data_IF_426159692520
#
_entry.id   IF_426159692520
#
_cell.length_a   1.000
_cell.length_b   1.000
_cell.length_c   1.000
_cell.angle_alpha   90.00
_cell.angle_beta   90.00
_cell.angle_gamma   90.00
#
_symmetry.space_group_name_H-M   'P 1'
#
loop_
_entity.id
_entity.type
_entity.pdbx_description
1 polymer ?
#
# COMPACT_ATOMS: atom_id res chain seq x y z
N UNK A 1 4.98 29.87 -14.13
CA UNK A 1 6.18 28.63 -14.98
C UNK A 1 6.08 27.32 -14.13
N UNK A 2 5.99 26.34 -14.80
CA UNK A 2 5.67 24.75 -14.19
C UNK A 2 7.43 24.66 -13.28
N UNK A 3 6.54 24.50 -12.10
CA UNK A 3 8.02 23.59 -11.35
C UNK A 3 8.65 22.71 -11.92
N UNK A 4 9.74 22.30 -11.68
CA UNK A 4 10.57 21.57 -12.27
C UNK A 4 10.29 20.18 -11.71
N UNK A 5 10.35 18.90 -11.76
CA UNK A 5 10.70 18.09 -11.11
C UNK A 5 12.03 17.28 -10.59
N UNK A 6 11.96 17.30 -9.57
CA UNK A 6 13.00 17.25 -8.58
C UNK A 6 13.12 15.79 -7.70
N UNK A 7 14.18 15.26 -7.82
CA UNK A 7 14.71 14.22 -6.85
C UNK A 7 15.74 14.52 -6.08
N UNK A 8 16.01 14.78 -4.72
CA UNK A 8 16.53 14.68 -4.05
C UNK A 8 17.14 13.35 -3.42
N UNK A 9 18.15 13.11 -2.99
CA UNK A 9 18.54 12.00 -2.44
C UNK A 9 19.72 12.90 -0.82
N UNK A 10 18.99 12.69 0.56
CA UNK A 10 19.08 13.30 1.57
C UNK A 10 19.54 12.21 2.48
N UNK A 11 20.44 12.56 2.85
CA UNK A 11 21.35 11.52 4.02
C UNK A 11 20.52 12.05 5.63
N UNK A 12 20.89 11.13 6.41
CA UNK A 12 19.81 11.29 7.66
C UNK A 12 20.12 12.68 8.46
N UNK A 13 20.86 13.45 8.60
CA UNK A 13 21.24 14.49 8.74
C UNK A 13 20.32 15.80 7.75
N UNK A 14 20.09 15.44 6.70
CA UNK A 14 19.28 16.11 5.35
C UNK A 14 20.19 16.59 4.84
N UNK A 15 21.55 16.46 4.68
CA UNK A 15 22.42 16.93 3.86
C UNK A 15 22.36 16.45 2.29
N UNK A 16 22.18 17.21 1.18
CA UNK A 16 22.31 16.60 -0.31
C UNK A 16 23.08 15.55 -0.48
N UNK A 17 23.29 14.54 -0.97
CA UNK A 17 24.00 13.74 -1.47
C UNK A 17 24.23 13.51 -2.77
N UNK A 18 23.03 13.75 -3.52
CA UNK A 18 22.48 13.34 -4.66
C UNK A 18 21.49 14.49 -5.63
N UNK A 19 21.37 14.91 -6.51
CA UNK A 19 20.08 15.69 -7.04
C UNK A 19 19.95 15.21 -8.20
N UNK A 20 18.59 15.32 -9.05
CA UNK A 20 18.31 15.51 -10.27
C UNK A 20 17.16 16.33 -10.82
N UNK A 21 16.86 17.08 -11.72
CA UNK A 21 15.63 17.56 -12.17
C UNK A 21 15.61 17.61 -13.54
N UNK A 22 14.22 17.85 -13.93
CA UNK A 22 14.11 18.55 -14.93
C UNK A 22 12.61 18.99 -15.30
N UNK A 23 12.00 19.71 -16.68
CA UNK A 23 10.86 20.00 -16.83
C UNK A 23 10.07 19.21 -16.76
N UNK A 24 9.94 18.31 -16.85
CA UNK A 24 9.11 16.90 -17.13
C UNK A 24 9.00 15.70 -16.96
N UNK A 25 10.42 15.26 -16.08
CA UNK A 25 10.94 14.19 -15.70
C UNK A 25 12.43 14.33 -14.85
N UNK A 26 12.77 13.30 -14.40
CA UNK A 26 14.10 13.55 -13.31
C UNK A 26 14.65 11.93 -13.73
N UNK A 27 15.74 11.52 -13.14
CA UNK A 27 16.41 10.65 -13.02
C UNK A 27 16.99 10.43 -12.06
N UNK A 28 17.58 9.92 -11.06
CA UNK A 28 18.37 10.14 -9.75
C UNK A 28 19.36 8.62 -10.16
N UNK A 29 20.62 8.45 -9.84
CA UNK A 29 21.36 7.39 -9.76
C UNK A 29 22.23 7.36 -8.49
N UNK A 30 21.57 6.60 -7.64
CA UNK A 30 22.04 7.21 -6.11
C UNK A 30 23.21 5.57 -5.99
N UNK A 31 23.99 5.68 -5.56
CA UNK A 31 25.76 4.57 -6.17
C UNK A 31 25.13 3.50 -4.33
N UNK A 32 24.56 3.97 -3.73
CA UNK A 32 24.53 3.33 -2.51
C UNK A 32 23.63 3.94 -1.41
N UNK A 33 22.77 3.44 -0.58
CA UNK A 33 22.30 3.96 0.53
C UNK A 33 23.10 3.98 1.83
N UNK A 34 22.67 4.50 2.53
CA UNK A 34 23.27 4.91 4.23
C UNK A 34 21.93 4.50 5.09
N UNK A 35 22.30 4.03 6.13
CA UNK A 35 20.88 4.23 7.22
C UNK A 35 21.14 5.73 7.19
N UNK A 36 19.26 5.42 7.49
CA UNK A 36 18.25 7.05 7.64
C UNK A 36 18.62 7.90 6.36
N UNK A 37 18.93 7.52 4.97
CA UNK A 37 18.80 8.19 4.17
C UNK A 37 17.31 8.06 3.85
N UNK A 38 17.13 9.51 2.64
CA UNK A 38 15.92 9.45 2.43
C UNK A 38 15.83 9.61 0.80
N UNK A 39 14.64 9.92 -0.12
CA UNK A 39 14.86 10.29 -1.34
C UNK A 39 13.33 11.69 -1.21
N UNK A 40 13.52 12.69 -1.68
CA UNK A 40 12.72 13.61 -2.06
C UNK A 40 12.15 13.96 -3.41
N UNK A 41 11.17 13.92 -3.32
CA UNK A 41 10.34 13.91 -4.61
C UNK A 41 9.81 14.95 -4.89
N UNK A 42 9.66 16.61 -5.60
CA UNK A 42 8.79 17.34 -5.75
C UNK A 42 8.49 17.90 -7.27
N UNK A 43 7.48 18.88 -7.42
CA UNK A 43 7.21 19.70 -8.49
C UNK A 43 5.49 19.32 -9.08
N UNK A 44 5.24 18.16 -9.01
CA UNK A 44 3.76 18.33 -9.46
C UNK A 44 3.00 17.38 -8.03
N UNK A 45 1.67 18.05 -8.60
CA UNK A 45 0.75 17.01 -7.62
C UNK A 45 0.26 15.46 -7.87
N UNK A 46 0.46 15.16 -9.31
CA UNK A 46 0.45 13.73 -9.83
C UNK A 46 2.19 13.66 -10.17
N UNK A 47 2.84 12.49 -9.75
CA UNK A 47 3.68 11.99 -10.54
C UNK A 47 3.99 10.06 -10.43
N UNK A 48 4.68 9.89 -11.35
CA UNK A 48 4.91 8.99 -11.73
C UNK A 48 5.65 8.41 -11.39
N UNK A 49 5.84 7.86 -9.95
CA UNK A 49 7.64 7.43 -9.33
C UNK A 49 7.88 5.56 -9.35
N UNK A 50 9.11 5.95 -9.78
CA UNK A 50 9.73 4.69 -9.37
C UNK A 50 10.86 4.80 -8.03
N UNK A 51 10.34 3.96 -7.00
CA UNK A 51 11.47 4.33 -6.02
C UNK A 51 12.60 3.76 -5.75
N UNK A 52 12.98 2.24 -6.77
CA UNK A 52 13.92 1.81 -7.04
C UNK A 52 14.05 0.84 -8.02
N UNK A 53 14.93 -0.13 -8.91
CA UNK A 53 14.98 -0.46 -10.14
C UNK A 53 13.65 -1.98 -9.92
N UNK A 54 14.12 -2.68 -8.59
CA UNK A 54 13.05 -3.66 -8.17
C UNK A 54 11.76 -3.16 -7.78
N UNK A 55 11.06 -1.69 -7.97
CA UNK A 55 10.08 -1.05 -7.46
C UNK A 55 9.12 -0.72 -8.95
N UNK A 56 8.02 -1.35 -9.12
CA UNK A 56 6.83 -1.27 -10.12
C UNK A 56 6.51 0.33 -10.17
N UNK A 57 6.84 1.08 -10.71
CA UNK A 57 6.34 2.47 -11.20
C UNK A 57 5.06 2.50 -10.77
N UNK A 58 4.08 3.69 -10.46
CA UNK A 58 2.90 4.06 -9.94
C UNK A 58 2.77 5.57 -9.91
N UNK A 59 1.51 5.59 -10.72
CA UNK A 59 0.85 7.09 -10.10
C UNK A 59 0.75 7.75 -9.06
N UNK A 60 1.15 8.60 -8.46
CA UNK A 60 0.99 8.95 -6.91
C UNK A 60 0.48 10.27 -7.01
N UNK A 61 -0.56 10.75 -5.84
CA UNK A 61 -0.71 11.94 -5.73
C UNK A 61 -0.41 12.77 -4.67
N UNK A 62 0.38 14.00 -4.83
CA UNK A 62 0.79 14.63 -3.72
C UNK A 62 -0.04 15.78 -3.27
N UNK A 63 -0.64 16.00 -2.74
CA UNK A 63 -1.34 17.24 -2.04
C UNK A 63 -0.55 18.64 -2.09
N UNK A 64 0.85 18.44 -1.47
CA UNK A 64 1.32 19.91 -1.14
C UNK A 64 2.25 19.53 -2.53
N UNK A 65 2.42 18.70 -3.13
CA UNK A 65 3.04 18.50 -4.99
C UNK A 65 4.79 17.76 -4.39
N UNK A 66 4.88 17.27 -2.65
CA UNK A 66 6.20 16.59 -3.15
C UNK A 66 5.60 15.79 -1.70
N UNK A 67 6.80 14.63 -1.45
CA UNK A 67 6.82 13.41 -0.71
C UNK A 67 8.40 13.38 -0.28
N UNK A 68 8.38 12.45 1.08
CA UNK A 68 9.58 11.96 1.60
C UNK A 68 9.58 10.81 1.52
N UNK A 69 10.60 10.02 1.18
CA UNK A 69 10.57 8.37 1.29
C UNK A 69 11.60 7.91 2.04
N UNK A 70 11.35 7.43 3.09
CA UNK A 70 12.48 6.93 3.55
C UNK A 70 13.06 5.68 2.87
N UNK A 71 14.20 5.39 2.44
CA UNK A 71 14.77 4.19 2.22
C UNK A 71 14.59 3.01 3.58
N UNK A 72 13.65 1.83 2.88
CA UNK A 72 13.76 0.98 3.77
C UNK A 72 15.27 0.36 4.39
N UNK A 73 15.75 0.14 5.18
CA UNK A 73 16.41 -0.61 6.02
C UNK A 73 16.78 -1.21 7.01
N UNK A 74 15.99 -1.16 7.70
CA UNK A 74 15.63 -2.51 8.78
C UNK A 74 14.66 -3.01 8.80
N UNK A 75 15.26 -4.22 9.28
CA UNK A 75 14.36 -5.51 9.17
C UNK A 75 12.80 -5.94 8.87
N UNK A 76 12.35 -5.07 9.54
CA UNK A 76 10.82 -5.22 9.66
C UNK A 76 10.20 -4.22 7.90
N UNK A 77 11.11 -3.15 7.67
CA UNK A 77 10.72 -2.49 6.20
C UNK A 77 10.80 -2.95 5.24
N UNK A 78 11.70 -3.90 5.05
CA UNK A 78 12.20 -4.66 3.65
C UNK A 78 11.40 -5.71 3.62
N UNK A 79 10.94 -6.71 4.80
CA UNK A 79 10.45 -7.52 4.09
C UNK A 79 9.00 -7.88 2.85
N UNK A 80 8.57 -6.71 2.64
CA UNK A 80 7.48 -6.58 1.58
C UNK A 80 8.92 -6.44 0.29
N UNK A 81 9.79 -6.57 0.08
CA UNK A 81 10.71 -6.55 -0.74
C UNK A 81 11.65 -7.20 -1.50
N UNK A 82 11.70 -7.22 -2.92
CA UNK A 82 13.14 -8.37 -3.22
C UNK A 82 14.53 -8.11 -2.39
N UNK A 83 15.14 -8.79 -1.93
CA UNK A 83 16.18 -9.04 -1.16
C UNK A 83 17.24 -8.44 -2.30
N UNK A 84 18.08 -7.10 -1.68
CA UNK A 84 18.65 -6.18 -2.66
C UNK A 84 17.97 -4.98 -3.36
N UNK A 85 16.73 -4.47 -2.95
CA UNK A 85 16.26 -4.01 -3.48
C UNK A 85 16.59 -2.40 -3.62
N UNK A 86 17.11 -2.04 -2.16
CA UNK A 86 17.72 -0.91 -1.74
C UNK A 86 19.27 -0.89 -1.68
N UNK A 87 19.87 -2.17 -1.96
CA UNK A 87 21.16 -2.21 -2.10
C UNK A 87 22.12 -1.63 -3.13
N UNK A 88 23.53 -1.24 -3.41
CA UNK A 88 24.06 -0.85 -4.58
C UNK A 88 23.24 0.18 -5.23
N UNK A 89 23.97 0.29 -6.08
CA UNK A 89 23.32 1.60 -7.12
C UNK A 89 21.81 1.37 -7.41
N UNK A 90 21.36 2.31 -7.40
CA UNK A 90 20.11 2.28 -7.88
C UNK A 90 19.31 3.23 -9.09
N UNK A 91 18.89 3.34 -9.43
CA UNK A 91 18.00 3.79 -11.00
C UNK A 91 16.30 4.63 -9.97
N UNK A 92 16.53 6.06 -10.09
CA UNK A 92 15.22 6.18 -8.97
C UNK A 92 14.36 7.26 -10.39
N UNK A 93 13.19 7.57 -10.12
CA UNK A 93 12.52 7.62 -11.89
C UNK A 93 11.38 9.00 -10.82
N UNK A 94 11.07 9.74 -11.33
CA UNK A 94 9.78 10.78 -11.41
C UNK A 94 9.35 11.41 -12.53
N UNK A 95 8.13 11.48 -12.67
CA UNK A 95 7.86 12.36 -14.16
C UNK A 95 6.28 12.68 -13.86
N UNK A 96 6.26 13.71 -13.99
CA UNK A 96 5.10 14.75 -14.63
C UNK A 96 3.52 13.04 -15.27
N UNK A 97 2.44 13.26 -14.27
CA UNK A 97 1.56 12.58 -15.49
C UNK A 97 0.43 13.86 -16.18
N UNK A 98 0.55 12.88 -17.06
CA UNK A 98 -0.21 13.34 -18.32
C UNK A 98 -1.94 13.75 -17.76
N UNK A 99 -2.47 15.08 -18.25
CA UNK A 99 -4.04 14.99 -17.84
C UNK A 99 -4.64 13.56 -18.18
N UNK A 100 -4.57 13.00 -19.40
CA UNK A 100 -5.46 12.09 -19.97
C UNK A 100 -4.76 10.47 -18.68
N UNK A 101 -3.63 10.56 -18.39
CA UNK A 101 -3.54 9.85 -17.72
C UNK A 101 -4.29 9.93 -16.55
N UNK A 102 -4.42 10.99 -15.44
CA UNK A 102 -4.84 11.62 -14.27
C UNK A 102 -6.81 10.98 -14.48
N UNK A 103 -6.72 10.89 -15.70
CA UNK A 103 -8.84 11.25 -16.30
C UNK A 103 -9.09 9.24 -16.26
N UNK A 104 -7.81 8.80 -16.75
CA UNK A 104 -7.74 7.45 -17.11
C UNK A 104 -8.88 6.37 -16.22
N UNK A 105 -9.89 5.87 -16.70
CA UNK A 105 -10.10 4.67 -15.88
C UNK A 105 -8.94 3.33 -15.42
N UNK A 106 -8.77 3.25 -14.33
CA UNK A 106 -7.57 2.42 -13.90
C UNK A 106 -7.64 2.37 -12.19
N UNK A 107 -6.96 1.68 -11.54
CA UNK A 107 -6.96 0.66 -10.56
C UNK A 107 -5.71 2.28 -9.79
N UNK A 108 -6.67 2.59 -9.04
CA UNK A 108 -6.40 4.04 -7.89
C UNK A 108 -5.93 3.60 -6.76
N UNK A 109 -5.26 2.42 -6.21
CA UNK A 109 -4.90 1.82 -4.95
C UNK A 109 -3.36 1.44 -5.34
N UNK A 110 -3.46 1.57 -6.38
CA UNK A 110 -1.58 0.82 -6.38
C UNK A 110 -0.75 2.15 -5.83
N UNK A 111 0.19 1.91 -5.07
CA UNK A 111 1.06 2.65 -4.84
C UNK A 111 2.35 1.69 -3.85
N UNK A 112 3.27 0.93 -4.71
CA UNK A 112 4.63 1.00 -4.40
C UNK A 112 5.64 1.59 -3.30
N UNK A 113 4.59 2.77 -3.61
CA UNK A 113 6.02 3.41 -2.53
C UNK A 113 5.25 4.06 -1.53
N UNK A 114 4.17 3.68 -1.33
CA UNK A 114 3.35 3.52 -0.17
C UNK A 114 4.06 2.96 1.12
N UNK A 115 4.23 3.57 2.47
CA UNK A 115 5.04 3.23 3.60
C UNK A 115 4.10 3.42 4.83
N UNK A 116 4.38 2.22 5.92
CA UNK A 116 3.97 2.76 7.33
C UNK A 116 4.58 3.83 7.67
N UNK A 117 3.80 4.49 8.54
CA UNK A 117 3.83 6.26 8.93
C UNK A 117 4.32 5.31 10.18
N UNK A 118 5.47 6.44 10.77
CA UNK A 118 5.93 6.54 12.56
C UNK A 118 4.88 6.28 13.47
N UNK A 119 4.14 7.14 13.52
CA UNK A 119 2.72 7.41 13.68
C UNK A 119 1.91 6.25 13.63
N UNK A 120 1.70 5.35 12.77
CA UNK A 120 1.27 4.01 12.84
C UNK A 120 1.51 3.06 14.01
N UNK A 121 2.52 3.26 14.32
CA UNK A 121 3.81 2.13 14.73
C UNK A 121 3.25 2.02 16.28
N UNK A 122 2.84 0.53 16.54
CA UNK A 122 2.64 0.02 17.82
C UNK A 122 3.29 0.18 18.89
N UNK A 123 2.71 0.93 20.07
CA UNK A 123 2.97 -0.39 21.66
C UNK A 123 3.68 -0.96 21.03
N UNK A 124 5.05 -1.07 21.55
CA UNK A 124 5.51 -2.51 21.47
C UNK A 124 5.33 -3.39 22.58
N UNK A 125 4.58 -2.78 23.55
CA UNK A 125 4.06 -3.93 24.79
C UNK A 125 2.64 -4.23 24.49
N UNK A 126 2.18 -3.74 23.47
CA UNK A 126 0.62 -4.40 22.80
C UNK A 126 0.92 -5.98 22.50
N UNK A 127 -0.29 -6.66 22.81
CA UNK A 127 -0.49 -7.75 22.85
C UNK A 127 -0.06 -7.90 21.07
N UNK A 128 0.56 -9.21 20.71
CA UNK A 128 0.93 -9.15 19.37
C UNK A 128 -0.29 -9.17 18.29
N UNK A 129 -0.90 -9.30 18.57
CA UNK A 129 -3.02 -9.12 17.86
C UNK A 129 -3.19 -8.01 17.78
N UNK A 130 -2.76 -7.18 18.30
CA UNK A 130 -3.24 -5.59 19.19
C UNK A 130 -2.35 -4.41 18.67
N UNK A 131 -2.70 -4.22 17.67
CA UNK A 131 -2.17 -2.79 17.00
C UNK A 131 -2.66 -1.79 16.90
N UNK A 132 -3.07 -0.64 18.09
CA UNK A 132 -3.58 0.36 18.49
C UNK A 132 -2.90 1.58 17.35
N UNK A 133 -3.84 1.32 16.06
CA UNK A 133 -2.97 2.21 14.89
C UNK A 133 -3.79 3.89 15.05
N UNK A 134 -3.03 4.60 14.44
CA UNK A 134 -4.26 6.13 14.98
C UNK A 134 -4.11 6.62 13.68
N UNK A 135 -5.13 6.46 13.38
CA UNK A 135 -6.05 7.44 12.35
C UNK A 135 -5.84 8.32 11.92
N UNK A 136 -5.34 9.57 13.30
CA UNK A 136 -4.65 10.86 13.22
C UNK A 136 -3.54 11.02 12.32
N UNK A 137 -3.33 10.41 12.23
CA UNK A 137 -1.94 10.60 11.19
C UNK A 137 -2.64 10.42 10.12
N UNK A 138 -3.31 10.13 9.21
CA UNK A 138 -3.93 10.82 8.07
C UNK A 138 -5.00 11.84 8.33
N UNK A 139 -5.68 12.59 9.16
CA UNK A 139 -6.40 12.74 9.47
C UNK A 139 -5.52 14.50 9.92
N UNK A 140 -4.40 14.28 10.35
CA UNK A 140 -3.51 15.18 10.62
C UNK A 140 -2.60 15.81 9.72
N UNK A 141 -2.94 15.39 8.41
CA UNK A 141 -2.05 15.46 7.24
C UNK A 141 -1.07 15.25 7.42
N UNK A 142 0.09 13.78 7.83
CA UNK A 142 1.45 13.85 7.69
C UNK A 142 1.37 12.57 7.06
N UNK A 143 0.50 12.37 6.38
CA UNK A 143 0.40 11.80 4.88
C UNK A 143 0.57 12.40 3.64
N UNK A 144 1.93 12.75 2.92
CA UNK A 144 2.03 12.86 2.04
C UNK A 144 1.60 12.30 0.63
N UNK A 145 1.75 11.52 -0.04
CA UNK A 145 1.82 10.39 -0.46
C UNK A 145 0.83 9.60 -0.75
N UNK A 146 -0.12 9.40 -2.18
CA UNK A 146 -1.49 8.70 -2.07
C UNK A 146 -1.37 7.89 -3.33
N UNK A 147 -2.00 6.78 -3.35
CA UNK A 147 -3.27 6.16 -1.97
C UNK A 147 -2.09 6.01 -1.04
N UNK A 148 -2.94 5.90 0.10
CA UNK A 148 -2.12 5.19 1.53
C UNK A 148 -2.73 4.29 1.73
N UNK A 149 -2.47 2.91 1.95
CA UNK A 149 -2.98 1.90 3.10
C UNK A 149 -2.73 2.11 4.41
N UNK A 150 -3.79 2.13 5.36
CA UNK A 150 -3.80 2.19 6.84
C UNK A 150 -4.91 1.07 7.27
N UNK A 151 -3.88 0.02 8.25
CA UNK A 151 -4.96 -1.11 9.17
C UNK A 151 -5.10 -0.99 10.27
N UNK A 152 -5.82 -1.27 10.69
CA UNK A 152 -6.13 -0.88 12.36
C UNK A 152 -5.39 -2.42 13.35
N UNK A 153 -5.06 -3.27 12.12
CA UNK A 153 -4.30 -4.59 12.59
C UNK A 153 -3.85 -4.65 11.80
N UNK A 154 -2.33 -5.59 12.20
CA UNK A 154 -1.41 -6.29 11.73
C UNK A 154 -0.92 -7.32 12.55
N UNK A 155 -0.92 -8.75 11.65
CA UNK A 155 -0.16 -9.68 12.16
C UNK A 155 1.26 -9.58 13.01
N UNK A 156 1.45 -9.63 14.19
CA UNK A 156 2.92 -9.28 15.25
C UNK A 156 3.52 -8.36 14.48
N UNK A 157 2.84 -7.30 13.96
CA UNK A 157 3.76 -6.08 13.71
C UNK A 157 5.04 -6.14 12.36
N UNK A 158 4.38 -7.22 11.83
CA UNK A 158 5.77 -7.70 11.02
C UNK A 158 5.30 -7.14 9.67
N UNK A 159 6.57 -6.71 9.21
CA UNK A 159 6.77 -5.68 7.94
C UNK A 159 6.16 -6.89 6.81
N UNK A 160 6.48 -7.95 6.61
CA UNK A 160 5.17 -8.75 5.46
C UNK A 160 3.73 -8.91 5.65
N UNK A 161 3.11 -8.63 6.62
CA UNK A 161 1.74 -8.41 6.56
C UNK A 161 1.49 -6.56 6.91
N UNK A 162 1.91 -5.86 6.57
CA UNK A 162 1.58 -4.59 6.50
C UNK A 162 0.35 -4.02 5.76
N UNK A 163 0.06 -3.21 5.85
CA UNK A 163 -1.18 -2.67 5.26
C UNK A 163 -0.81 -2.38 3.28
N UNK A 164 0.01 -1.65 3.88
CA UNK A 164 1.05 -1.64 1.87
C UNK A 164 1.32 -2.84 0.99
N UNK A 165 1.39 -3.81 1.89
CA UNK A 165 1.39 -4.72 1.01
C UNK A 165 0.14 -5.50 0.10
N UNK A 166 -1.03 -4.81 0.35
CA UNK A 166 -1.85 -4.79 0.02
C UNK A 166 -2.30 -3.55 -1.50
N UNK A 167 -1.39 -2.90 -1.23
CA UNK A 167 -1.36 -1.92 -2.49
C UNK A 167 -0.34 -2.29 -3.25
N UNK A 168 0.64 -2.51 -3.51
CA UNK A 168 1.71 -2.55 -4.15
C UNK A 168 1.99 -3.12 -5.63
N UNK A 169 1.20 -4.01 -6.07
CA UNK A 169 0.73 -4.44 -6.95
C UNK A 169 1.73 -5.88 -7.49
N UNK A 170 1.35 -6.35 -6.24
CA UNK A 170 1.93 -7.60 -6.00
C UNK A 170 0.89 -8.88 -5.84
N UNK A 171 0.26 -9.73 -6.53
CA UNK A 171 -0.38 -10.85 -5.50
C UNK A 171 0.12 -12.31 -5.65
N UNK A 172 1.06 -12.48 -5.10
CA UNK A 172 1.35 -13.96 -5.47
C UNK A 172 1.20 -15.21 -4.60
N UNK A 173 0.71 -16.25 -5.59
CA UNK A 173 -0.15 -17.43 -4.71
C UNK A 173 0.96 -18.23 -4.20
N UNK A 174 0.02 -19.16 -3.30
CA UNK A 174 0.79 -20.33 -2.92
C UNK A 174 2.03 -20.26 -1.37
N UNK A 175 2.12 -18.87 -1.61
CA UNK A 175 2.88 -18.64 -0.01
C UNK A 175 2.51 -17.29 0.97
N UNK A 176 3.37 -17.41 2.38
CA UNK A 176 3.43 -16.65 2.96
C UNK A 176 4.34 -16.07 3.50
N UNK A 177 4.76 -14.68 4.35
CA UNK A 177 5.43 -14.52 5.14
C UNK A 177 6.47 -13.11 3.83
N UNK A 178 7.67 -12.81 4.07
CA UNK A 178 8.44 -12.19 2.85
C UNK A 178 8.23 -12.52 1.74
N UNK A 179 8.83 -11.40 0.89
CA UNK A 179 8.75 -11.20 -0.25
C UNK A 179 9.41 -12.73 -0.80
N UNK A 180 8.07 -13.24 -1.85
CA UNK A 180 7.08 -12.63 -2.78
C UNK A 180 5.82 -12.85 -2.28
N UNK A 181 5.65 -13.21 -1.39
CA UNK A 181 4.57 -14.42 -0.28
C UNK A 181 3.66 -12.90 0.83
N UNK A 182 4.27 -11.83 0.50
CA UNK A 182 3.74 -10.69 1.60
C UNK A 182 1.86 -10.22 1.31
N UNK A 183 2.03 -10.30 2.34
CA UNK A 183 0.39 -9.69 1.92
C UNK A 183 -0.10 -8.64 3.61
N UNK A 184 -1.17 -7.85 3.34
CA UNK A 184 -2.21 -7.70 4.79
C UNK A 184 -2.63 -8.78 5.33
N UNK A 185 -1.83 -8.79 6.57
CA UNK A 185 -2.71 -9.68 7.55
C UNK A 185 -3.32 -9.21 8.89
N UNK A 186 -4.31 -9.21 9.02
CA UNK A 186 -4.71 -8.67 10.70
C UNK A 186 -4.96 -9.62 11.59
N UNK A 187 -4.75 -10.72 11.32
CA UNK A 187 -5.48 -12.01 12.64
C UNK A 187 -6.53 -12.13 12.50
N UNK A 188 -7.17 -13.03 13.48
CA UNK A 188 -9.01 -12.82 13.30
C UNK A 188 -9.46 -11.48 14.87
N UNK A 189 -9.76 -10.49 13.81
CA UNK A 189 -10.51 -9.78 14.90
C UNK A 189 -11.83 -9.23 14.56
N UNK A 190 -12.58 -9.05 15.46
CA UNK A 190 -14.32 -8.67 15.22
C UNK A 190 -14.16 -7.12 14.36
N UNK A 191 -13.09 -6.60 14.77
CA UNK A 191 -13.19 -4.84 14.21
C UNK A 191 -12.01 -4.70 13.23
N UNK A 192 -11.59 -5.89 12.27
CA UNK A 192 -10.57 -5.86 11.52
C UNK A 192 -11.00 -4.77 10.81
N UNK A 193 -10.30 -4.03 9.87
CA UNK A 193 -9.86 -2.94 9.07
C UNK A 193 -8.87 -2.88 8.24
N UNK A 194 -9.09 -2.52 6.75
CA UNK A 194 -8.22 -2.08 5.72
C UNK A 194 -9.01 -0.66 5.48
N UNK A 195 -7.93 0.27 5.21
CA UNK A 195 -8.88 1.65 4.52
C UNK A 195 -7.77 1.84 3.23
N UNK A 196 -7.84 2.41 2.57
CA UNK A 196 -6.99 3.08 1.22
C UNK A 196 -7.84 3.94 1.20
N UNK A 197 -6.24 4.92 1.38
CA UNK A 197 -7.00 6.70 1.54
C UNK A 197 -6.55 6.93 0.17
N UNK A 198 -7.27 7.96 -0.60
CA UNK A 198 -7.03 8.53 -2.14
C UNK A 198 -6.11 9.73 -1.75
N UNK A 199 -6.71 10.48 -0.78
CA UNK A 199 -5.99 11.82 -0.51
C UNK A 199 -7.16 12.74 -1.08
N UNK A 200 -7.78 12.46 -1.77
CA UNK A 200 -8.62 13.25 -3.13
C UNK A 200 -10.18 12.74 -3.33
N UNK A 201 -10.87 13.38 -3.94
CA UNK A 201 -11.70 12.37 -4.57
C UNK A 201 -12.09 11.90 -5.92
N UNK A 202 -12.36 10.80 -5.85
CA UNK A 202 -12.53 9.67 -6.74
C UNK A 202 -13.53 9.13 -7.06
N UNK A 203 -14.18 8.50 -7.81
CA UNK A 203 -14.92 7.88 -8.77
C UNK A 203 -14.88 6.40 -8.39
N UNK A 204 -15.39 5.71 -7.65
CA UNK A 204 -14.91 4.08 -8.10
C UNK A 204 -15.73 3.28 -8.09
N UNK A 205 -16.09 2.05 -9.06
CA UNK A 205 -17.41 1.28 -9.18
C UNK A 205 -16.83 -0.13 -9.02
N UNK A 206 -15.85 -0.40 -8.96
CA UNK A 206 -14.99 -1.98 -8.72
C UNK A 206 -13.92 -1.89 -8.30
N UNK A 207 -13.80 -3.43 -7.18
CA UNK A 207 -12.95 -3.67 -6.53
C UNK A 207 -12.37 -5.03 -7.31
N UNK A 208 -10.98 -5.18 -7.48
CA UNK A 208 -10.68 -6.51 -7.26
C UNK A 208 -9.60 -7.38 -5.93
N UNK A 209 -10.28 -8.35 -5.44
CA UNK A 209 -9.57 -9.06 -4.41
C UNK A 209 -8.77 -10.05 -4.74
N UNK A 210 -7.24 -10.50 -4.35
CA UNK A 210 -6.18 -10.91 -4.69
C UNK A 210 -6.45 -11.87 -2.81
N UNK A 211 -6.86 -12.65 -2.68
CA UNK A 211 -6.63 -13.11 -1.76
C UNK A 211 -5.60 -14.28 -1.55
N UNK A 212 -4.92 -14.30 0.27
CA UNK A 212 -3.37 -15.11 0.18
C UNK A 212 -4.01 -16.43 0.52
N UNK A 213 -3.81 -17.17 -0.64
CA UNK A 213 -3.87 -18.79 -1.34
C UNK A 213 -3.37 -19.98 -1.34
N UNK A 214 -2.47 -19.80 0.42
CA UNK A 214 -1.57 -21.01 0.42
C UNK A 214 -2.08 -22.26 1.60
N UNK A 215 -3.21 -22.37 0.96
CA UNK A 215 -4.32 -23.14 1.26
C UNK A 215 -4.09 -24.84 1.76
N UNK A 216 -3.26 -25.19 1.59
CA UNK A 216 -2.39 -26.17 2.21
C UNK A 216 -1.97 -26.94 3.29
N UNK A 217 -2.40 -28.34 3.77
CA UNK A 217 -2.25 -28.42 4.99
C UNK A 217 -0.61 -28.62 5.28
N UNK A 218 -0.44 -27.55 6.87
CA UNK A 218 0.98 -27.90 7.79
C UNK A 218 1.22 -29.02 8.06
N UNK A 219 2.32 -28.87 8.64
CA UNK A 219 3.20 -30.38 9.42
C UNK A 219 2.03 -31.39 10.18
N UNK A 220 1.34 -30.17 10.79
CA UNK A 220 0.02 -30.99 12.03
C UNK A 220 -1.22 -31.44 11.11
N UNK A 221 -1.56 -31.07 10.10
CA UNK A 221 -2.90 -31.20 9.20
C UNK A 221 -3.44 -30.49 9.04
N UNK A 222 -3.60 -29.47 9.42
CA UNK A 222 -4.31 -27.98 9.56
C UNK A 222 -4.00 -27.37 7.95
N UNK A 223 -5.13 -26.68 7.76
CA UNK A 223 -5.52 -25.82 6.56
C UNK A 223 -4.58 -24.48 7.18
N UNK A 224 -3.74 -24.39 6.56
CA UNK A 224 -2.83 -22.88 6.71
C UNK A 224 -3.31 -21.80 6.89
N UNK A 225 -4.21 -21.58 5.58
CA UNK A 225 -5.45 -20.14 5.54
C UNK A 225 -6.73 -20.37 5.59
N UNK A 226 -7.24 -19.80 6.39
CA UNK A 226 -9.03 -19.57 6.19
C UNK A 226 -8.97 -18.09 5.36
N UNK A 227 -10.25 -17.94 4.83
CA UNK A 227 -10.67 -16.29 4.20
C UNK A 227 -11.84 -15.40 4.77
N UNK A 228 -11.95 -14.86 4.16
CA UNK A 228 -13.30 -13.81 4.44
C UNK A 228 -14.20 -14.65 3.58
N UNK A 229 -15.59 -15.07 3.86
CA UNK A 229 -16.60 -15.18 2.94
C UNK A 229 -17.72 -13.89 2.85
N UNK A 230 -17.48 -12.76 4.08
CA UNK A 230 -18.41 -11.54 4.13
C UNK A 230 -17.48 -10.47 4.32
N UNK A 231 -17.16 -9.66 3.87
CA UNK A 231 -16.96 -8.40 4.22
C UNK A 231 -17.85 -7.07 3.44
N UNK A 232 -17.62 -5.81 3.85
CA UNK A 232 -18.49 -4.88 3.63
C UNK A 232 -17.33 -3.74 3.13
N UNK A 233 -17.67 -3.08 1.95
CA UNK A 233 -16.42 -1.81 1.76
C UNK A 233 -17.44 -0.48 2.20
N UNK A 234 -17.17 0.53 2.88
CA UNK A 234 -17.29 1.28 3.72
C UNK A 234 -16.93 2.35 2.60
N UNK A 235 -17.44 3.41 2.30
CA UNK A 235 -16.83 4.85 1.43
C UNK A 235 -17.41 6.09 2.26
N UNK A 236 -16.80 7.35 1.51
CA UNK A 236 -16.62 8.74 2.71
C UNK A 236 -17.54 9.13 3.04
N UNK A 237 -18.94 8.48 2.29
CA UNK A 237 -20.34 9.35 2.86
C UNK A 237 -21.09 8.38 3.58
N UNK A 238 -20.61 7.40 4.06
CA UNK A 238 -21.01 6.48 5.02
C UNK A 238 -21.94 5.20 4.41
N UNK A 239 -21.82 5.57 2.87
CA UNK A 239 -22.44 4.14 2.14
C UNK A 239 -21.97 3.01 2.26
N UNK A 240 -22.29 1.59 2.21
CA UNK A 240 -21.50 0.48 2.06
C UNK A 240 -22.15 -0.77 1.25
N UNK A 241 -21.39 -1.38 0.74
CA UNK A 241 -21.48 -2.45 -0.35
C UNK A 241 -21.25 -3.74 0.27
N UNK A 242 -21.88 -4.51 0.70
CA UNK A 242 -21.28 -6.04 1.07
C UNK A 242 -20.61 -7.30 -0.31
N UNK A 243 -19.77 -7.91 -0.04
CA UNK A 243 -19.12 -8.48 -1.18
C UNK A 243 -19.08 -9.88 -0.21
N UNK A 244 -19.40 -10.98 -1.18
CA UNK A 244 -18.96 -12.18 -0.50
C UNK A 244 -17.60 -12.92 -1.45
N UNK A 245 -16.45 -12.74 -0.92
CA UNK A 245 -15.33 -13.43 -1.31
C UNK A 245 -15.41 -14.82 -1.63
N UNK A 246 -14.93 -15.68 -2.00
CA UNK A 246 -14.34 -17.23 -2.65
C UNK A 246 -13.59 -17.57 -1.87
N UNK A 247 -13.23 -19.22 -1.65
CA UNK A 247 -11.64 -19.22 -1.34
C UNK A 247 -11.27 -19.69 -2.43
N UNK A 248 -9.89 -18.28 -2.96
CA UNK A 248 -9.45 -19.00 -4.39
C UNK A 248 -8.72 -17.75 -4.08
N UNK A 249 -7.47 -18.41 -4.92
CA UNK A 249 -6.31 -17.37 -5.38
C UNK A 249 -6.47 -16.58 -6.21
N UNK A 250 -7.05 -16.97 -7.01
CA UNK A 250 -7.60 -16.26 -8.04
C UNK A 250 -8.09 -14.44 -8.22
N UNK A 251 -8.02 -13.66 -8.61
CA UNK A 251 -8.46 -12.57 -8.69
C UNK A 251 -10.20 -12.66 -8.13
N UNK A 252 -10.57 -11.68 -7.87
CA UNK A 252 -12.30 -11.87 -7.53
C UNK A 252 -12.95 -10.34 -8.09
N UNK A 253 -13.41 -10.58 -8.85
CA UNK A 253 -13.99 -9.10 -8.79
C UNK A 253 -15.49 -8.36 -8.14
N UNK A 254 -15.53 -7.34 -7.95
CA UNK A 254 -17.08 -6.78 -7.47
C UNK A 254 -17.40 -6.10 -7.62
N UNK A 255 -18.17 -5.56 -9.00
CA UNK A 255 -18.75 -4.42 -9.41
C UNK A 255 -19.35 -3.72 -8.63
N UNK A 256 -19.71 -2.60 -8.65
CA UNK A 256 -20.82 -1.83 -7.61
C UNK A 256 -21.42 -0.81 -8.41
N UNK A 257 -22.54 0.18 -8.03
CA UNK A 257 -22.75 1.36 -8.44
C UNK A 257 -21.32 2.35 -8.36
N UNK A 258 -21.39 3.18 -9.33
CA UNK A 258 -19.82 4.15 -9.33
C UNK A 258 -20.31 5.33 -7.80
N UNK A 259 -19.59 5.62 -6.90
CA UNK A 259 -19.39 6.22 -5.95
C UNK A 259 -18.44 7.21 -5.97
N UNK A 260 -18.29 8.61 -5.56
CA UNK A 260 -17.43 9.65 -5.24
C UNK A 260 -17.15 9.01 -3.93
N UNK A 261 -15.73 9.31 -3.47
CA UNK A 261 -15.37 8.70 -2.31
C UNK A 261 -13.69 9.35 -1.99
N UNK A 262 -13.27 9.46 -0.79
CA UNK A 262 -11.77 10.11 -0.45
C UNK A 262 -11.06 8.77 0.33
N UNK A 263 -11.85 7.84 0.38
CA UNK A 263 -11.58 6.54 0.79
C UNK A 263 -12.44 5.57 0.59
N UNK A 264 -11.70 4.02 0.14
CA UNK A 264 -12.65 2.86 0.52
C UNK A 264 -11.73 1.85 1.89
N UNK A 265 -12.62 1.65 2.78
CA UNK A 265 -12.37 1.02 3.95
C UNK A 265 -13.14 -0.64 3.87
N UNK A 266 -12.53 -1.27 3.82
CA UNK A 266 -12.82 -3.14 3.76
C UNK A 266 -12.80 -3.38 5.54
N UNK A 267 -13.89 -3.89 5.60
CA UNK A 267 -14.57 -4.14 6.93
C UNK A 267 -15.53 -4.69 7.66
N UNK A 268 -15.15 -5.43 8.28
CA UNK A 268 -16.61 -6.85 8.82
C UNK A 268 -16.38 -7.66 7.89
N UNK A 269 -14.72 -8.27 8.11
CA UNK A 269 -14.03 -9.22 7.22
C UNK A 269 -14.73 -10.66 8.59
N UNK A 270 -15.96 -11.46 7.79
CA UNK A 270 -16.17 -12.61 8.80
C UNK A 270 -15.63 -13.68 7.96
N UNK A 271 -14.49 -14.17 9.08
CA UNK A 271 -13.55 -15.49 8.64
C UNK A 271 -14.44 -16.93 8.21
N UNK A 272 -14.06 -17.95 7.71
CA UNK A 272 -14.70 -18.92 7.86
C UNK A 272 -13.94 -19.90 8.32
N UNK A 273 -14.38 -20.35 9.66
CA UNK A 273 -13.88 -21.20 10.24
C UNK A 273 -13.84 -22.38 10.16
N UNK A 274 -13.18 -23.36 10.08
CA UNK A 274 -12.91 -24.70 9.89
C UNK A 274 -12.00 -25.12 11.38
N UNK A 275 -12.13 -26.10 11.49
CA UNK A 275 -11.80 -26.59 12.61
C UNK A 275 -10.37 -27.17 12.75
N UNK A 276 -10.03 -27.56 11.85
CA UNK A 276 -8.25 -27.94 11.10
C UNK A 276 -7.35 -26.57 11.10
N UNK A 277 -8.26 -25.35 10.38
CA UNK A 277 -8.44 -24.27 9.99
C UNK A 277 -7.45 -23.60 10.54
N UNK A 278 -6.02 -23.08 10.57
CA UNK A 278 -5.18 -21.54 11.18
C UNK A 278 -5.93 -20.39 10.26
N UNK A 279 -7.05 -19.91 11.63
CA UNK A 279 -7.34 -18.46 11.58
C UNK A 279 -6.91 -17.12 11.10
N UNK A 280 -5.91 -17.11 9.76
CA UNK A 280 -4.80 -16.03 8.98
C UNK A 280 -5.12 -15.77 7.86
N UNK A 281 -6.73 -15.66 7.58
CA UNK A 281 -7.32 -14.76 6.32
C UNK A 281 -5.85 -13.67 6.25
N UNK A 282 -5.48 -13.75 4.80
CA UNK A 282 -4.89 -12.39 4.27
C UNK A 282 -5.15 -11.98 3.26
N UNK A 283 -4.89 -10.44 3.12
CA UNK A 283 -4.96 -10.03 1.26
C UNK A 283 -3.60 -9.91 0.88
N UNK A 284 -3.26 -10.32 -0.33
CA UNK A 284 -2.31 -10.18 -1.28
C UNK A 284 -2.27 -8.74 -1.85
N UNK A 285 -3.06 -8.56 -2.69
CA UNK A 285 -3.47 -7.26 -2.89
C UNK A 285 -5.28 -6.47 -3.18
N UNK A 286 -5.45 -5.47 -3.13
CA UNK A 286 -6.35 -4.49 -3.32
C UNK A 286 -6.88 -3.78 -4.41
N UNK A 287 -7.91 -4.01 -5.59
CA UNK A 287 -7.65 -3.03 -6.58
C UNK A 287 -8.84 -2.03 -6.27
N UNK A 288 -8.56 -1.40 -6.45
CA UNK A 288 -9.77 -0.17 -6.56
C UNK A 288 -10.01 0.61 -7.99
N UNK A 289 -11.28 0.04 -8.97
CA UNK A 289 -11.08 0.68 -10.10
C UNK A 289 -11.92 1.81 -10.49
N UNK A 290 -11.49 3.08 -10.82
CA UNK A 290 -12.28 3.99 -11.06
C UNK A 290 -11.79 5.03 -12.00
N UNK A 291 -11.93 6.77 -11.77
CA UNK A 291 -11.26 7.76 -12.63
C UNK A 291 -11.58 8.55 -11.06
N UNK A 292 -10.44 9.24 -11.66
CA UNK A 292 -9.74 10.75 -10.80
C UNK A 292 -10.92 11.76 -11.06
N UNK A 293 -11.79 12.49 -10.01
CA UNK A 293 -12.04 14.01 -10.37
C UNK A 293 -11.52 15.09 -10.44
N UNK A 294 -10.40 15.16 -9.78
CA UNK A 294 -9.89 16.10 -10.50
C UNK A 294 -8.94 16.55 -11.73
N UNK A 295 -9.74 17.33 -12.40
CA UNK A 295 -9.59 18.70 -13.21
C UNK A 295 -8.71 19.52 -12.70
N UNK A 296 -7.70 19.34 -13.14
CA UNK A 296 -6.47 20.00 -13.31
C UNK A 296 -6.64 21.34 -14.07
#
# INVERSE_FOLDING_TARGET
>A
MTDKITIQWLSADGMVRGEADGEQSATLRPAEYAPGDRLCFSGARYLWVRVAEGVKESMVFLPEGGFTYPIPQDEQAIQGFAPGTFAGAQTVTARRAERSEISAYRNLALNPADRRLAEEVVDPDAPEWSNPTNSEAVAGGLVECFPHAYANRVTRNEGCFYARNAIDGLSNKGGHGVYPFHSWGGAVHKDLSLTVYFGRAVTVDKIILHLRSDYGLNDKGQEHDTYWNVAILEFSDGSEVEIHPEKTGDPQEFPFAPRETTFLKFKRMDPVQVETSLNFAALNEIEVWGTDNNSL
#
